data_IF_464513823343
#
_entry.id   IF_464513823343
#
_cell.length_a   1.000
_cell.length_b   1.000
_cell.length_c   1.000
_cell.angle_alpha   90.00
_cell.angle_beta   90.00
_cell.angle_gamma   90.00
#
_symmetry.space_group_name_H-M   'P 1'
#
loop_
_entity.id
_entity.type
_entity.pdbx_description
1 polymer ?
#
# COMPACT_ATOMS: atom_id res chain seq x y z
N UNK A 1 6.68 26.58 18.03
CA UNK A 1 5.42 26.10 17.50
C UNK A 1 5.31 24.70 17.63
N UNK A 2 4.89 23.84 18.09
CA UNK A 2 4.97 22.36 18.16
C UNK A 2 4.19 21.57 16.80
N UNK A 3 5.16 20.63 16.11
CA UNK A 3 4.82 20.49 15.02
C UNK A 3 4.04 19.00 14.99
N UNK A 4 2.80 19.07 14.38
CA UNK A 4 2.35 17.96 14.52
C UNK A 4 2.64 16.70 14.11
N UNK A 5 3.78 15.98 14.38
CA UNK A 5 4.09 15.19 13.35
C UNK A 5 4.59 13.69 13.87
N UNK A 6 3.81 12.83 13.66
CA UNK A 6 3.73 11.70 14.05
C UNK A 6 4.99 10.71 13.45
N UNK A 7 6.30 10.80 13.76
CA UNK A 7 7.07 9.63 12.69
C UNK A 7 7.10 8.20 12.57
N UNK A 8 6.56 7.92 11.96
CA UNK A 8 6.55 6.21 12.25
C UNK A 8 7.90 5.79 11.91
N UNK A 9 8.40 5.36 12.59
CA UNK A 9 10.34 4.66 12.37
C UNK A 9 10.32 3.12 12.46
N UNK A 10 9.44 2.52 10.86
CA UNK A 10 10.10 1.28 10.35
C UNK A 10 11.95 1.53 9.83
N UNK A 11 12.76 0.60 10.79
CA UNK A 11 13.47 0.72 10.58
C UNK A 11 14.63 1.14 9.10
N UNK A 12 15.22 2.01 8.95
CA UNK A 12 16.21 1.99 8.49
C UNK A 12 17.22 3.51 8.30
N UNK A 13 18.81 3.46 8.90
CA UNK A 13 19.30 4.39 9.30
C UNK A 13 20.25 4.76 7.79
N UNK A 14 19.33 5.12 6.88
CA UNK A 14 19.97 5.28 5.59
C UNK A 14 19.05 6.88 5.12
N UNK A 15 19.60 8.00 6.33
CA UNK A 15 19.94 9.14 5.44
C UNK A 15 21.59 9.68 6.24
N UNK A 16 22.32 10.26 4.93
CA UNK A 16 23.19 11.37 4.68
C UNK A 16 24.69 10.87 4.12
N UNK A 17 24.83 9.84 3.30
CA UNK A 17 25.65 9.90 2.28
C UNK A 17 24.94 10.78 1.36
N UNK A 18 25.71 11.79 1.43
CA UNK A 18 25.72 12.25 -0.28
C UNK A 18 26.04 12.00 -1.30
N UNK A 19 24.77 11.59 -2.25
CA UNK A 19 24.81 10.81 -3.41
C UNK A 19 25.72 11.71 -3.96
N UNK A 20 27.67 11.00 -4.85
CA UNK A 20 28.69 11.55 -4.98
C UNK A 20 27.78 12.25 -6.47
N UNK A 21 27.72 13.56 -7.35
CA UNK A 21 27.41 13.93 -8.30
C UNK A 21 28.78 13.14 -9.36
N UNK A 22 27.99 12.59 -10.27
CA UNK A 22 28.57 11.52 -11.05
C UNK A 22 27.82 11.95 -12.37
N UNK A 23 28.90 12.64 -13.45
CA UNK A 23 28.67 12.38 -14.67
C UNK A 23 29.57 11.30 -15.72
N UNK A 24 28.18 10.73 -16.13
CA UNK A 24 28.53 9.78 -17.01
C UNK A 24 29.02 10.03 -18.21
N UNK A 25 29.68 9.43 -19.53
CA UNK A 25 29.88 9.67 -20.60
C UNK A 25 29.28 8.41 -21.76
N UNK A 26 28.13 8.86 -21.69
CA UNK A 26 27.43 7.57 -23.20
C UNK A 26 26.69 8.54 -23.91
N UNK A 27 26.14 8.47 -24.82
CA UNK A 27 25.71 8.84 -26.19
C UNK A 27 24.18 8.91 -25.56
N UNK A 28 23.33 9.77 -26.43
CA UNK A 28 21.85 9.42 -26.33
C UNK A 28 21.35 7.97 -26.64
N UNK A 29 22.09 7.32 -27.75
CA UNK A 29 21.87 6.36 -28.64
C UNK A 29 21.79 5.39 -27.62
N UNK A 30 23.07 5.20 -26.92
CA UNK A 30 24.10 4.22 -25.66
C UNK A 30 22.58 4.34 -24.74
N UNK A 31 22.03 5.34 -24.40
CA UNK A 31 21.59 4.95 -23.35
C UNK A 31 19.83 4.24 -23.75
N UNK A 32 19.65 4.90 -24.86
CA UNK A 32 17.87 4.51 -25.62
C UNK A 32 17.68 2.82 -25.85
N UNK A 33 19.05 2.42 -26.32
CA UNK A 33 19.41 1.24 -26.69
C UNK A 33 19.81 0.51 -25.55
N UNK A 34 20.08 0.32 -24.39
CA UNK A 34 20.35 -0.06 -23.19
C UNK A 34 18.65 -0.12 -22.49
N UNK A 35 17.93 0.61 -22.61
CA UNK A 35 16.91 0.84 -22.51
C UNK A 35 15.65 -0.56 -23.10
N UNK A 36 16.04 -0.02 -24.50
CA UNK A 36 15.23 -0.96 -25.25
C UNK A 36 15.28 -2.07 -24.96
N UNK A 37 16.73 -3.01 -24.66
CA UNK A 37 17.25 -3.92 -24.52
C UNK A 37 16.62 -4.72 -23.20
N UNK A 38 16.88 -3.61 -21.95
CA UNK A 38 15.91 -3.89 -20.86
C UNK A 38 14.58 -4.23 -20.48
N UNK A 39 13.77 -2.99 -21.82
CA UNK A 39 12.24 -3.34 -21.82
C UNK A 39 11.89 -4.75 -22.52
N UNK A 40 12.67 -5.01 -23.66
CA UNK A 40 12.30 -6.60 -24.19
C UNK A 40 12.77 -7.48 -23.53
N UNK A 41 13.49 -7.45 -22.68
CA UNK A 41 13.67 -8.35 -21.98
C UNK A 41 12.67 -8.94 -20.21
N UNK A 42 12.32 -7.47 -20.12
CA UNK A 42 10.79 -7.56 -19.08
C UNK A 42 10.03 -8.10 -19.66
N UNK A 43 9.65 -7.73 -21.01
CA UNK A 43 8.45 -8.45 -21.96
C UNK A 43 8.55 -9.96 -22.29
N UNK A 44 9.81 -10.38 -22.42
CA UNK A 44 9.77 -12.04 -22.17
C UNK A 44 9.56 -12.27 -20.62
N UNK A 45 9.85 -11.73 -19.82
CA UNK A 45 9.58 -11.87 -18.25
C UNK A 45 7.92 -12.27 -17.88
N UNK A 46 7.40 -11.14 -18.64
CA UNK A 46 5.88 -11.01 -18.18
C UNK A 46 6.00 -9.42 -17.43
N UNK A 47 6.82 -8.91 -16.88
CA UNK A 47 6.84 -7.96 -16.09
C UNK A 47 5.97 -6.90 -16.81
N UNK A 48 5.14 -6.32 -16.26
CA UNK A 48 4.24 -4.92 -16.54
C UNK A 48 4.86 -3.83 -16.85
N UNK A 49 4.17 -3.11 -17.48
CA UNK A 49 4.95 -1.59 -18.45
C UNK A 49 5.08 -0.93 -16.95
N UNK A 50 4.23 -0.62 -15.79
CA UNK A 50 4.05 0.08 -14.38
C UNK A 50 5.40 -0.41 -13.68
N UNK A 51 5.68 -1.22 -13.78
CA UNK A 51 7.05 -2.35 -12.79
C UNK A 51 8.24 -1.50 -13.47
N UNK A 52 8.34 -2.04 -14.84
CA UNK A 52 9.76 -1.36 -15.76
C UNK A 52 10.64 -0.64 -15.50
N UNK A 53 10.32 0.74 -15.15
CA UNK A 53 10.73 1.63 -14.57
C UNK A 53 11.67 1.32 -13.36
N UNK A 54 11.00 0.68 -12.11
CA UNK A 54 11.64 0.74 -11.26
C UNK A 54 12.90 -0.92 -11.64
N UNK A 55 12.40 -1.49 -12.21
CA UNK A 55 13.32 -2.36 -12.66
C UNK A 55 14.58 -2.48 -13.59
N UNK A 56 14.25 -1.22 -14.74
CA UNK A 56 15.65 -0.77 -14.98
C UNK A 56 15.98 0.06 -13.67
N UNK A 57 15.77 0.99 -12.71
CA UNK A 57 16.90 1.57 -11.95
C UNK A 57 17.49 0.28 -10.96
N UNK A 58 16.96 -0.86 -10.48
CA UNK A 58 17.76 -1.96 -9.68
C UNK A 58 18.61 -2.42 -10.99
N UNK A 59 18.40 -2.71 -11.85
CA UNK A 59 19.34 -3.89 -12.79
C UNK A 59 20.18 -2.92 -14.10
N UNK A 60 19.87 -1.41 -14.10
CA UNK A 60 20.56 -0.85 -15.46
C UNK A 60 22.24 -0.87 -14.90
N UNK A 61 22.59 -0.89 -13.42
CA UNK A 61 23.67 -0.89 -13.03
C UNK A 61 24.81 -2.23 -13.06
N UNK A 62 23.84 -2.97 -12.95
CA UNK A 62 24.26 -4.79 -13.13
C UNK A 62 24.65 -4.85 -15.08
N UNK A 63 23.67 -4.06 -15.95
CA UNK A 63 23.70 -4.60 -17.10
C UNK A 63 24.52 -3.17 -18.06
N UNK A 64 24.45 -2.01 -17.06
CA UNK A 64 25.89 -1.26 -17.66
C UNK A 64 26.88 -1.22 -17.25
N UNK A 65 28.04 -1.66 -17.08
CA UNK A 65 29.41 -1.61 -16.32
C UNK A 65 29.60 -0.06 -15.85
N UNK A 66 29.31 0.92 -16.38
CA UNK A 66 29.30 2.47 -16.65
C UNK A 66 28.57 3.24 -15.56
N UNK A 67 27.26 2.27 -15.41
CA UNK A 67 26.23 2.87 -13.91
C UNK A 67 26.74 1.82 -12.86
N UNK A 68 27.63 1.15 -12.71
CA UNK A 68 27.92 0.30 -11.42
C UNK A 68 27.58 0.80 -10.19
N UNK A 69 28.06 2.12 -10.33
CA UNK A 69 27.64 3.23 -9.48
C UNK A 69 26.93 3.82 -9.36
N UNK A 70 26.31 3.63 -9.67
CA UNK A 70 24.91 5.08 -10.24
C UNK A 70 23.82 4.27 -9.28
N UNK A 71 24.18 5.81 -8.30
CA UNK A 71 22.96 5.83 -7.61
C UNK A 71 21.54 6.67 -8.03
N UNK A 72 20.59 5.94 -7.98
CA UNK A 72 19.26 6.75 -8.44
C UNK A 72 18.75 7.57 -7.22
N UNK A 73 18.65 9.04 -7.30
CA UNK A 73 17.92 9.35 -6.61
C UNK A 73 16.00 9.52 -6.90
N UNK A 74 15.24 8.92 -6.44
CA UNK A 74 13.67 9.12 -7.32
C UNK A 74 13.33 10.54 -7.21
N UNK A 75 14.38 11.77 -6.74
CA UNK A 75 13.86 12.65 -6.49
C UNK A 75 14.43 14.26 -6.82
N UNK A 76 15.26 14.19 -7.80
CA UNK A 76 15.78 14.57 -9.01
C UNK A 76 15.24 15.68 -9.60
N UNK A 77 14.69 16.76 -9.12
CA UNK A 77 14.30 17.61 -10.24
C UNK A 77 15.32 18.73 -10.83
N UNK A 78 16.25 18.29 -11.22
CA UNK A 78 17.16 18.53 -12.23
C UNK A 78 16.75 18.79 -13.53
N UNK A 79 17.13 19.68 -14.14
CA UNK A 79 16.35 20.10 -15.54
C UNK A 79 17.38 19.46 -16.30
N UNK A 80 16.00 18.51 -17.45
CA UNK A 80 16.82 18.29 -18.33
C UNK A 80 17.75 18.74 -19.35
N UNK A 81 19.05 18.77 -19.44
CA UNK A 81 19.92 19.04 -20.60
C UNK A 81 20.11 17.52 -21.33
N UNK A 82 19.84 17.80 -22.62
CA UNK A 82 20.32 16.59 -23.32
C UNK A 82 21.72 16.52 -23.80
N UNK A 83 21.38 14.84 -23.80
CA UNK A 83 23.26 14.53 -23.59
C UNK A 83 24.19 14.59 -22.76
N UNK A 84 23.28 15.18 -21.52
CA UNK A 84 23.73 15.22 -20.19
C UNK A 84 23.37 14.26 -19.16
N UNK A 85 24.36 13.22 -18.48
CA UNK A 85 23.75 12.19 -18.04
C UNK A 85 24.55 12.50 -16.89
N UNK A 86 23.74 12.39 -15.10
CA UNK A 86 24.28 12.53 -14.26
C UNK A 86 23.66 11.37 -13.02
N UNK A 87 24.12 11.19 -11.79
CA UNK A 87 23.69 10.34 -11.25
C UNK A 87 22.13 10.95 -10.46
N UNK A 88 22.24 12.27 -10.69
CA UNK A 88 20.93 13.25 -10.33
C UNK A 88 19.62 13.07 -11.31
N UNK A 89 20.35 13.33 -12.26
CA UNK A 89 19.20 13.30 -13.88
C UNK A 89 18.99 11.76 -14.37
N UNK A 90 19.56 10.87 -13.93
CA UNK A 90 19.38 9.53 -14.50
C UNK A 90 17.92 8.77 -14.41
N UNK A 91 16.94 8.75 -13.64
CA UNK A 91 15.89 8.48 -12.88
C UNK A 91 15.16 8.79 -13.55
N UNK A 92 15.04 10.64 -13.61
CA UNK A 92 13.87 11.19 -14.82
C UNK A 92 14.14 10.71 -16.06
N UNK A 93 15.34 11.10 -16.60
CA UNK A 93 15.72 10.86 -18.06
C UNK A 93 14.70 8.98 -18.18
N UNK A 94 15.22 7.82 -17.31
CA UNK A 94 14.56 6.43 -16.94
C UNK A 94 13.07 6.81 -17.51
N UNK A 95 12.73 7.17 -16.32
CA UNK A 95 11.03 7.85 -16.17
C UNK A 95 10.20 8.47 -17.70
N UNK A 96 10.82 9.35 -17.95
CA UNK A 96 10.57 10.05 -19.20
C UNK A 96 10.69 9.04 -20.14
N UNK A 97 11.40 8.08 -20.77
CA UNK A 97 11.70 7.21 -21.98
C UNK A 97 10.78 6.18 -21.89
N UNK A 98 10.31 5.83 -20.32
CA UNK A 98 8.81 4.83 -19.88
C UNK A 98 7.62 5.67 -20.13
N UNK A 99 7.67 6.88 -19.87
CA UNK A 99 6.60 7.73 -19.91
C UNK A 99 6.15 7.99 -21.77
N UNK A 100 7.24 8.42 -22.46
CA UNK A 100 6.62 8.15 -23.47
C UNK A 100 6.32 7.45 -24.69
N UNK A 101 6.88 5.90 -24.08
CA UNK A 101 6.91 4.61 -24.90
C UNK A 101 5.48 4.45 -24.43
N UNK A 102 5.09 4.09 -22.82
CA UNK A 102 3.83 3.39 -22.35
C UNK A 102 2.87 4.50 -21.81
N UNK A 103 3.09 5.82 -22.06
CA UNK A 103 1.84 6.85 -21.19
C UNK A 103 0.95 6.26 -20.05
N UNK A 104 -0.18 6.35 -20.74
CA UNK A 104 -1.21 5.63 -19.45
C UNK A 104 -1.09 4.37 -18.61
N UNK A 105 -0.01 3.03 -19.74
CA UNK A 105 0.10 2.07 -18.99
C UNK A 105 0.95 2.35 -17.77
N UNK A 106 1.98 3.49 -17.48
CA UNK A 106 2.61 3.02 -16.37
C UNK A 106 1.82 3.81 -15.34
N UNK A 107 0.24 4.04 -15.50
CA UNK A 107 -0.41 4.57 -14.15
C UNK A 107 -0.88 2.92 -13.65
N UNK A 108 -0.15 2.81 -12.10
CA UNK A 108 0.07 1.86 -11.40
C UNK A 108 -1.54 1.27 -11.05
N UNK A 109 -2.41 2.22 -10.97
CA UNK A 109 -3.85 1.61 -10.83
C UNK A 109 -4.31 1.36 -9.45
N UNK A 110 -4.67 0.07 -9.83
CA UNK A 110 -4.91 -0.53 -8.22
C UNK A 110 -3.83 -1.78 -7.58
N UNK A 111 -2.68 -1.61 -8.60
CA UNK A 111 -2.01 -2.48 -8.56
C UNK A 111 -0.19 -1.65 -7.79
N UNK A 112 -0.51 -0.26 -7.46
CA UNK A 112 0.22 0.21 -6.53
C UNK A 112 -0.20 0.69 -5.22
N UNK A 113 -1.22 -0.26 -4.92
CA UNK A 113 -2.48 -0.40 -3.58
C UNK A 113 -2.11 -1.71 -2.95
N UNK A 114 -1.04 -1.46 -1.69
CA UNK A 114 -0.97 -2.91 -1.08
C UNK A 114 -2.24 -3.23 -0.01
N UNK A 115 -2.94 -2.06 -0.04
CA UNK A 115 -4.49 -2.70 0.88
C UNK A 115 -5.42 -1.69 0.55
N UNK A 116 -6.71 -1.18 1.02
CA UNK A 116 -7.51 -0.38 1.30
C UNK A 116 -8.26 -0.56 2.86
N UNK A 117 -8.62 0.87 3.44
CA UNK A 117 -9.64 0.53 4.36
C UNK A 117 -10.98 1.14 4.37
N UNK A 118 -11.74 0.96 4.75
CA UNK A 118 -12.46 2.27 5.76
C UNK A 118 -11.94 3.05 6.73
N UNK A 119 -12.36 4.49 6.62
CA UNK A 119 -12.09 5.59 6.72
C UNK A 119 -13.87 5.92 7.63
N UNK A 120 -14.58 6.44 8.81
CA UNK A 120 -15.26 6.78 9.02
C UNK A 120 -15.14 8.26 9.73
N UNK A 121 -15.57 9.11 8.48
CA UNK A 121 -15.67 10.40 8.79
C UNK A 121 -17.27 11.09 9.54
N UNK A 122 -17.14 10.85 10.63
CA UNK A 122 -18.44 11.84 10.90
C UNK A 122 -19.49 10.55 11.11
N UNK A 123 -19.20 9.58 10.70
CA UNK A 123 -20.15 7.99 11.03
C UNK A 123 -20.22 8.03 9.35
N UNK A 124 -19.98 8.45 8.46
CA UNK A 124 -19.78 8.49 6.82
C UNK A 124 -18.89 7.91 6.51
N UNK A 125 -18.81 6.18 5.73
CA UNK A 125 -18.09 5.63 5.28
C UNK A 125 -16.90 6.25 3.90
N UNK A 126 -15.52 6.29 4.13
CA UNK A 126 -15.03 6.74 2.94
C UNK A 126 -14.08 5.57 2.53
N UNK A 127 -13.80 5.52 1.44
CA UNK A 127 -12.48 4.82 1.02
C UNK A 127 -11.29 5.04 1.05
N UNK A 128 -9.70 4.90 2.20
CA UNK A 128 -8.45 5.24 2.31
C UNK A 128 -7.78 4.63 1.69
N UNK A 129 -6.85 4.97 0.34
CA UNK A 129 -5.82 3.72 -0.15
C UNK A 129 -4.74 3.35 0.38
N UNK A 130 -4.28 2.59 0.84
CA UNK A 130 -2.64 2.55 0.67
C UNK A 130 -1.86 2.59 -0.40
N UNK A 131 -0.91 3.19 -0.79
CA UNK A 131 -0.35 3.32 -2.23
C UNK A 131 0.68 2.53 -1.32
N UNK A 132 1.61 1.94 -2.46
CA UNK A 132 2.76 0.96 -2.25
C UNK A 132 4.45 2.31 -2.29
N UNK A 133 5.05 2.30 -1.21
CA UNK A 133 5.77 3.47 -0.84
C UNK A 133 7.67 2.80 -1.12
N UNK A 134 8.18 3.49 -1.47
CA UNK A 134 9.43 3.10 -1.36
C UNK A 134 10.42 3.99 -0.84
N UNK A 135 10.48 3.52 0.45
CA UNK A 135 11.50 4.44 1.37
C UNK A 135 10.34 4.77 2.66
N UNK A 136 11.22 6.62 3.30
CA UNK A 136 10.15 6.52 3.96
C UNK A 136 9.55 7.99 3.87
N UNK A 137 8.22 7.95 4.01
CA UNK A 137 7.20 9.13 3.75
C UNK A 137 6.58 9.37 5.53
N UNK A 138 6.31 11.10 5.02
CA UNK A 138 5.38 11.30 5.71
C UNK A 138 3.99 11.63 5.71
N UNK A 139 3.28 11.30 6.31
CA UNK A 139 1.72 11.26 6.35
C UNK A 139 1.32 12.68 6.75
N UNK A 140 0.23 13.09 6.04
CA UNK A 140 -0.12 14.59 6.72
C UNK A 140 -1.51 15.15 6.20
N UNK A 141 -2.07 15.49 6.94
CA UNK A 141 -3.27 16.33 6.20
C UNK A 141 -3.47 17.33 5.67
N UNK A 142 -3.40 18.16 4.94
CA UNK A 142 -3.42 19.30 4.10
C UNK A 142 -4.29 19.16 3.15
N UNK A 143 -5.42 20.17 3.66
CA UNK A 143 -6.67 20.39 2.77
C UNK A 143 -6.50 21.72 1.27
N UNK A 144 -5.15 22.41 2.03
CA UNK A 144 -4.59 23.73 1.13
C UNK A 144 -4.00 23.10 -0.05
N UNK A 145 -4.04 23.97 -1.36
CA UNK A 145 -3.27 23.56 -2.60
C UNK A 145 -1.96 24.27 -1.93
N UNK A 146 -0.89 23.39 -1.78
CA UNK A 146 0.45 23.68 -1.05
C UNK A 146 1.23 22.93 -2.38
N UNK A 147 2.23 23.07 -2.56
CA UNK A 147 3.16 21.83 -2.73
C UNK A 147 3.87 21.76 -1.84
N UNK A 148 3.94 20.03 -1.63
CA UNK A 148 4.13 19.69 -0.52
C UNK A 148 5.69 18.85 -0.66
N UNK A 149 6.65 18.65 0.05
CA UNK A 149 7.79 18.22 -0.09
C UNK A 149 7.05 16.62 -0.50
N UNK A 150 8.76 16.35 -1.23
CA UNK A 150 8.40 14.98 -2.43
C UNK A 150 8.56 13.97 -1.58
N UNK A 151 9.24 13.99 -0.35
CA UNK A 151 9.04 13.02 0.98
C UNK A 151 7.66 13.19 1.46
N UNK A 152 6.57 13.30 1.02
CA UNK A 152 5.10 13.86 2.13
C UNK A 152 3.65 13.71 0.96
N UNK A 153 3.55 12.36 1.67
CA UNK A 153 1.98 11.74 1.60
C UNK A 153 0.68 12.64 2.10
N UNK A 154 -0.11 13.33 1.21
CA UNK A 154 -1.39 14.12 1.49
C UNK A 154 -2.14 13.14 1.92
N UNK A 155 -2.82 12.82 3.14
CA UNK A 155 -3.44 11.70 3.52
C UNK A 155 -4.90 11.94 2.72
N UNK A 156 -5.36 13.47 2.04
CA UNK A 156 -6.79 14.16 1.71
C UNK A 156 -7.05 13.45 0.63
N UNK A 157 -5.68 13.07 -0.09
CA UNK A 157 -5.88 12.71 -1.81
C UNK A 157 -5.62 11.37 -1.85
N UNK A 158 -5.77 10.75 -0.66
CA UNK A 158 -5.74 9.15 -1.27
C UNK A 158 -7.18 8.75 -0.17
N UNK A 159 -7.61 9.86 0.05
CA UNK A 159 -9.44 9.34 0.49
C UNK A 159 -10.63 9.77 -0.97
N UNK A 160 -10.73 8.30 -1.12
CA UNK A 160 -11.39 8.54 -2.02
C UNK A 160 -12.72 9.12 -2.28
N UNK A 161 -13.42 10.52 -3.21
CA UNK A 161 -14.81 10.99 -2.83
C UNK A 161 -14.87 12.28 -1.61
N UNK A 162 -13.49 12.36 -1.15
CA UNK A 162 -13.46 13.53 0.07
C UNK A 162 -13.32 14.55 -0.32
N UNK A 163 -14.38 15.59 -0.01
CA UNK A 163 -14.99 16.80 -0.79
C UNK A 163 -13.91 17.85 0.24
N UNK A 164 -13.22 18.74 -0.64
CA UNK A 164 -12.67 19.99 -0.26
C UNK A 164 -13.47 20.90 1.51
N UNK A 165 -14.81 20.77 1.22
CA UNK A 165 -15.77 21.38 2.29
C UNK A 165 -15.19 20.43 3.30
N UNK A 166 -15.52 18.75 3.24
CA UNK A 166 -15.96 17.88 4.38
C UNK A 166 -14.21 17.85 5.50
N UNK A 167 -12.99 17.77 4.22
CA UNK A 167 -11.77 18.16 4.33
C UNK A 167 -11.48 19.46 5.34
N UNK A 168 -12.00 20.28 4.96
CA UNK A 168 -11.59 21.67 5.42
C UNK A 168 -12.01 22.26 6.88
N UNK A 169 -13.90 20.80 7.23
CA UNK A 169 -14.89 20.95 8.37
C UNK A 169 -13.70 20.33 9.39
N UNK A 170 -13.10 19.60 9.11
CA UNK A 170 -13.01 18.53 10.08
C UNK A 170 -11.34 19.40 11.51
N UNK A 171 -12.08 19.09 12.71
CA UNK A 171 -11.20 19.41 13.73
C UNK A 171 -10.37 19.02 14.04
N UNK A 172 -8.86 19.54 14.80
CA UNK A 172 -7.70 19.13 14.91
C UNK A 172 -7.60 17.72 15.40
N UNK A 173 -8.35 17.77 16.25
CA UNK A 173 -8.32 16.34 16.87
C UNK A 173 -9.47 14.63 16.24
N UNK A 174 -10.46 15.49 15.20
CA UNK A 174 -10.73 14.46 14.59
C UNK A 174 -9.45 14.01 13.31
N UNK A 175 -9.01 15.17 12.61
CA UNK A 175 -7.65 14.49 11.54
C UNK A 175 -6.91 13.71 12.95
N UNK A 176 -6.07 14.62 13.67
CA UNK A 176 -5.06 13.55 14.62
C UNK A 176 -5.84 12.29 14.45
N UNK A 177 -6.89 11.95 14.91
CA UNK A 177 -7.60 10.48 15.11
C UNK A 177 -7.46 9.82 13.74
N UNK A 178 -7.88 10.28 12.34
CA UNK A 178 -7.73 9.80 11.13
C UNK A 178 -6.54 9.49 10.70
N UNK A 179 -5.58 10.55 11.04
CA UNK A 179 -3.97 10.13 10.55
C UNK A 179 -3.28 8.99 11.60
N UNK A 180 -3.39 9.22 12.79
CA UNK A 180 -3.05 7.80 13.90
C UNK A 180 -3.94 6.53 13.46
N UNK A 181 -4.70 6.38 13.03
CA UNK A 181 -5.60 4.67 12.76
C UNK A 181 -5.29 4.85 11.01
N UNK A 182 -5.34 5.62 10.10
CA UNK A 182 -4.72 5.68 9.00
C UNK A 182 -2.88 5.05 8.70
N UNK A 183 -2.33 5.84 9.71
CA UNK A 183 -0.64 5.29 9.83
C UNK A 183 -0.47 3.90 10.42
N UNK A 184 -1.13 3.64 11.73
CA UNK A 184 -0.86 2.41 12.16
C UNK A 184 -1.39 1.09 11.07
N UNK A 185 -2.58 1.20 10.31
CA UNK A 185 -3.29 0.29 9.89
C UNK A 185 -2.67 0.18 8.16
N UNK A 186 -1.70 1.35 7.86
CA UNK A 186 -1.06 1.03 6.38
C UNK A 186 0.07 0.86 7.08
N UNK A 187 0.89 0.82 8.09
CA UNK A 187 2.10 -0.16 8.64
C UNK A 187 1.89 -1.30 8.72
N UNK A 188 0.70 -1.83 9.34
CA UNK A 188 0.51 -3.03 9.54
C UNK A 188 -0.19 -4.23 8.10
N UNK A 189 -0.30 -3.25 7.18
CA UNK A 189 -0.98 -4.18 6.11
C UNK A 189 0.06 -4.22 4.90
N UNK A 190 1.15 -2.77 5.07
CA UNK A 190 2.35 -3.11 4.62
C UNK A 190 3.37 -4.21 4.72
N UNK A 191 3.22 -4.50 6.37
CA UNK A 191 4.35 -5.90 6.70
C UNK A 191 3.37 -6.97 6.56
N UNK A 192 2.01 -6.96 6.31
CA UNK A 192 0.98 -8.08 5.92
C UNK A 192 1.54 -8.34 4.46
N UNK A 193 1.68 -7.44 3.60
CA UNK A 193 1.77 -7.24 1.99
C UNK A 193 3.08 -8.24 1.93
N UNK A 194 4.11 -7.41 2.59
CA UNK A 194 5.60 -8.15 2.42
C UNK A 194 5.81 -9.08 3.08
N UNK A 195 5.11 -9.80 4.12
CA UNK A 195 5.09 -11.00 4.97
C UNK A 195 5.52 -12.31 4.11
N UNK A 196 5.44 -12.00 2.86
CA UNK A 196 5.46 -13.41 2.11
C UNK A 196 4.81 -14.61 2.77
N UNK A 197 3.80 -14.36 3.70
CA UNK A 197 2.77 -15.24 4.27
C UNK A 197 2.42 -15.89 3.57
N UNK A 198 1.47 -17.20 3.86
CA UNK A 198 0.75 -18.15 3.06
C UNK A 198 -0.52 -17.64 3.25
N UNK A 199 -1.39 -17.45 2.13
CA UNK A 199 -2.36 -17.20 1.73
C UNK A 199 -2.48 -15.53 1.99
N UNK A 200 -1.69 -14.64 1.86
CA UNK A 200 -1.59 -13.21 1.53
C UNK A 200 -2.29 -12.88 0.85
N UNK A 201 -1.64 -13.27 -0.42
CA UNK A 201 -2.94 -12.16 -1.12
C UNK A 201 -4.23 -12.76 -1.82
N UNK A 202 -4.59 -14.38 -1.39
CA UNK A 202 -6.23 -14.31 -1.31
C UNK A 202 -6.63 -13.45 -0.58
N UNK A 203 -6.02 -13.03 0.88
CA UNK A 203 -6.81 -12.30 1.99
C UNK A 203 -6.43 -10.75 1.50
N UNK A 204 -5.33 -10.20 0.61
CA UNK A 204 -5.49 -8.80 0.37
C UNK A 204 -6.83 -8.92 -0.74
N UNK A 205 -7.15 -10.16 -1.55
CA UNK A 205 -8.38 -10.25 -2.58
C UNK A 205 -9.86 -9.54 -1.47
N UNK A 206 -9.82 -10.65 -0.44
CA UNK A 206 -11.01 -10.22 0.02
C UNK A 206 -11.22 -8.89 0.48
N UNK A 207 -10.00 -8.22 0.94
CA UNK A 207 -10.27 -7.20 1.79
C UNK A 207 -10.48 -5.98 0.77
N UNK A 208 -9.99 -6.09 -0.82
CA UNK A 208 -10.66 -5.17 -1.60
C UNK A 208 -12.04 -5.76 -1.54
N UNK A 209 -12.56 -6.84 -2.02
CA UNK A 209 -13.99 -7.16 -1.82
C UNK A 209 -14.79 -6.60 -0.71
N UNK A 210 -14.38 -6.66 0.63
CA UNK A 210 -14.46 -6.08 2.10
C UNK A 210 -15.09 -4.93 1.41
N UNK A 211 -14.26 -3.78 1.16
CA UNK A 211 -14.49 -2.58 0.98
C UNK A 211 -15.17 -1.87 -0.53
N UNK A 212 -14.94 -2.83 -1.15
CA UNK A 212 -16.00 -2.33 -2.53
C UNK A 212 -18.08 -2.53 -1.76
N UNK A 213 -18.10 -4.38 -1.31
CA UNK A 213 -19.25 -4.78 -0.74
C UNK A 213 -19.73 -3.67 0.05
N UNK A 214 -19.48 -2.73 0.76
CA UNK A 214 -19.91 -1.42 1.72
C UNK A 214 -21.03 -0.78 0.67
N UNK A 215 -20.11 -0.01 -0.04
CA UNK A 215 -20.76 0.66 -1.32
C UNK A 215 -21.72 0.52 -1.89
N UNK A 216 -21.91 -0.79 -2.06
CA UNK A 216 -22.91 -1.57 -3.23
C UNK A 216 -24.28 -1.80 -2.14
N UNK A 217 -25.42 -1.66 -2.30
CA UNK A 217 -26.97 -1.91 -1.30
C UNK A 217 -27.04 -3.45 -1.21
N UNK A 218 -26.79 -4.52 -2.28
CA UNK A 218 -26.94 -5.77 -1.99
C UNK A 218 -25.56 -6.45 -1.75
N UNK A 219 -24.40 -5.73 -1.29
CA UNK A 219 -23.01 -6.27 -0.96
C UNK A 219 -22.86 -6.57 0.61
N UNK A 220 -23.61 -6.10 1.04
CA UNK A 220 -23.36 -6.27 2.95
C UNK A 220 -23.03 -7.53 3.25
N UNK A 221 -23.78 -8.23 3.41
CA UNK A 221 -23.78 -9.64 3.47
C UNK A 221 -22.35 -10.34 3.04
N UNK A 222 -21.96 -10.20 1.72
CA UNK A 222 -20.69 -10.99 0.98
C UNK A 222 -19.19 -9.66 1.83
N UNK A 223 -19.72 -8.42 1.69
CA UNK A 223 -18.54 -7.70 2.40
C UNK A 223 -18.34 -8.19 4.12
N UNK A 224 -19.36 -8.62 4.50
CA UNK A 224 -19.05 -9.06 5.90
C UNK A 224 -18.22 -10.43 5.90
N UNK A 225 -18.37 -10.94 4.87
CA UNK A 225 -18.11 -12.28 4.83
C UNK A 225 -16.65 -12.31 4.19
N UNK A 226 -16.47 -11.55 3.57
CA UNK A 226 -15.12 -11.14 3.02
C UNK A 226 -14.27 -10.80 4.21
N UNK A 227 -14.95 -9.38 4.95
CA UNK A 227 -14.13 -9.16 6.48
C UNK A 227 -13.19 -10.46 6.95
N UNK A 228 -14.25 -11.46 7.07
CA UNK A 228 -14.36 -13.21 7.60
C UNK A 228 -13.34 -13.47 7.04
N UNK A 229 -12.86 -13.93 5.89
CA UNK A 229 -12.15 -14.75 4.83
C UNK A 229 -10.80 -13.58 4.96
N UNK A 230 -10.80 -12.64 4.76
CA UNK A 230 -9.27 -11.79 5.10
C UNK A 230 -8.72 -11.69 6.32
N UNK A 231 -9.54 -12.13 7.45
CA UNK A 231 -9.27 -12.29 9.08
C UNK A 231 -8.89 -13.63 8.89
N UNK A 232 -9.53 -14.73 8.71
CA UNK A 232 -9.56 -16.16 8.58
C UNK A 232 -8.05 -16.42 7.90
N UNK A 233 -7.64 -15.91 7.10
CA UNK A 233 -6.60 -16.23 6.03
C UNK A 233 -5.44 -15.46 6.90
N UNK A 234 -5.30 -14.16 6.79
CA UNK A 234 -4.24 -13.66 8.01
C UNK A 234 -4.04 -14.53 9.36
N UNK A 235 -5.15 -14.95 10.40
CA UNK A 235 -4.70 -15.90 11.14
C UNK A 235 -4.15 -17.77 10.88
N UNK A 236 -4.69 -17.82 9.81
CA UNK A 236 -4.06 -19.02 9.34
C UNK A 236 -2.66 -18.57 8.69
N UNK A 237 -2.10 -17.86 8.43
CA UNK A 237 -0.90 -17.31 7.63
C UNK A 237 -0.29 -17.14 8.93
N UNK A 238 -0.32 -16.44 10.23
CA UNK A 238 0.58 -16.42 11.16
C UNK A 238 1.04 -17.60 11.76
N UNK A 239 -0.43 -18.33 12.09
CA UNK A 239 -0.21 -19.72 12.64
C UNK A 239 1.10 -20.65 11.58
N UNK A 240 0.44 -20.86 10.58
CA UNK A 240 1.20 -21.72 9.77
C UNK A 240 3.01 -20.95 10.00
N UNK A 241 3.01 -19.90 10.13
CA UNK A 241 4.42 -18.82 10.21
C UNK A 241 5.32 -19.71 11.53
N UNK A 242 4.38 -19.35 12.39
CA UNK A 242 4.57 -19.56 13.79
C UNK A 242 4.62 -20.95 14.50
N UNK A 243 4.15 -22.09 14.17
CA UNK A 243 4.00 -23.10 14.01
C UNK A 243 4.90 -24.05 13.27
N UNK A 244 4.66 -24.07 11.97
CA UNK A 244 5.39 -24.50 10.78
C UNK A 244 4.17 -25.55 10.55
N UNK A 245 2.90 -25.33 10.75
CA UNK A 245 1.97 -26.36 10.96
C UNK A 245 0.87 -25.76 9.76
N UNK A 246 -0.05 -26.97 9.32
CA UNK A 246 -0.85 -26.84 8.33
C UNK A 246 -2.30 -26.03 9.04
N UNK A 247 -3.02 -25.71 8.87
CA UNK A 247 -4.05 -24.73 9.81
C UNK A 247 -5.21 -25.77 9.83
N UNK A 248 -5.62 -25.66 10.47
CA UNK A 248 -7.27 -26.21 10.67
C UNK A 248 -7.98 -25.64 9.54
N UNK A 249 -8.99 -26.70 8.81
CA UNK A 249 -10.13 -26.49 8.47
C UNK A 249 -11.33 -26.13 9.00
N UNK A 250 -11.27 -24.60 9.59
CA UNK A 250 -12.56 -23.91 10.39
C UNK A 250 -12.52 -22.40 9.43
N UNK A 251 -13.69 -21.90 9.75
CA UNK A 251 -13.96 -20.71 9.34
C UNK A 251 -14.02 -20.07 10.72
N UNK A 252 -14.53 -20.65 11.93
CA UNK A 252 -14.64 -19.87 13.18
C UNK A 252 -12.91 -18.93 13.95
N UNK A 253 -13.38 -17.81 13.32
CA UNK A 253 -12.02 -17.45 14.25
C UNK A 253 -11.50 -17.06 15.20
N UNK A 254 -12.56 -17.75 16.35
CA UNK A 254 -12.82 -17.69 18.14
C UNK A 254 -11.72 -18.95 18.25
N UNK A 255 -12.06 -20.16 17.19
CA UNK A 255 -11.13 -21.55 17.51
C UNK A 255 -10.03 -20.90 16.80
N UNK A 256 -9.38 -20.23 15.93
CA UNK A 256 -8.18 -19.68 15.01
C UNK A 256 -7.34 -18.72 16.31
N UNK A 257 -8.11 -17.85 16.89
CA UNK A 257 -7.62 -17.10 17.78
C UNK A 257 -7.06 -18.56 18.88
N UNK A 258 -7.23 -19.12 19.35
CA UNK A 258 -7.20 -19.96 20.46
C UNK A 258 -5.42 -20.73 20.15
N UNK A 259 -5.56 -20.78 19.20
CA UNK A 259 -3.89 -21.61 18.19
C UNK A 259 -3.29 -20.59 18.21
N UNK A 260 -3.33 -19.27 18.94
CA UNK A 260 -2.39 -18.29 18.96
C UNK A 260 -2.86 -17.46 20.00
N UNK A 261 -2.21 -18.20 20.89
CA UNK A 261 -2.46 -17.61 22.27
C UNK A 261 -0.95 -16.62 22.50
N UNK A 262 -0.51 -16.44 22.50
CA UNK A 262 0.96 -15.33 22.48
C UNK A 262 0.65 -14.08 21.62
N UNK A 263 -0.50 -14.01 20.86
CA UNK A 263 -1.14 -13.11 20.21
C UNK A 263 -2.67 -12.69 21.23
N UNK A 264 -2.66 -10.80 21.62
CA UNK A 264 -3.75 -10.35 22.14
C UNK A 264 -4.59 -9.99 21.52
N UNK A 265 -5.14 -10.79 20.61
CA UNK A 265 -6.59 -10.95 19.66
C UNK A 265 -7.84 -10.46 20.36
N UNK A 266 -8.29 -9.25 20.37
CA UNK A 266 -9.66 -9.06 20.73
C UNK A 266 -10.82 -10.28 20.53
N UNK A 267 -11.55 -10.95 21.50
CA UNK A 267 -12.72 -11.49 20.94
C UNK A 267 -13.97 -10.75 20.73
N UNK A 268 -14.14 -9.56 21.18
CA UNK A 268 -15.14 -8.65 20.78
C UNK A 268 -14.81 -8.39 19.14
N UNK A 269 -14.01 -7.80 18.83
CA UNK A 269 -13.89 -7.59 17.26
C UNK A 269 -13.80 -8.50 16.46
N UNK A 270 -13.38 -9.98 17.09
CA UNK A 270 -13.91 -11.54 16.41
C UNK A 270 -15.35 -11.67 16.22
N UNK A 271 -16.17 -11.10 17.04
CA UNK A 271 -17.80 -11.56 17.10
C UNK A 271 -18.46 -10.33 16.01
N UNK A 272 -17.54 -9.45 16.16
CA UNK A 272 -18.09 -8.57 14.60
C UNK A 272 -17.91 -9.22 13.45
N UNK A 273 -16.87 -9.62 13.38
CA UNK A 273 -16.41 -10.36 11.86
C UNK A 273 -16.71 -11.86 11.82
N UNK A 274 -16.87 -12.47 12.91
CA UNK A 274 -17.93 -13.95 12.44
C UNK A 274 -19.59 -13.82 11.79
N UNK A 275 -19.33 -14.88 11.00
CA UNK A 275 -20.60 -15.01 10.46
C UNK A 275 -20.81 -16.34 9.61
N UNK A 276 -22.12 -16.93 9.71
CA UNK A 276 -22.24 -18.13 8.60
C UNK A 276 -22.01 -17.45 7.11
N UNK A 277 -22.15 -18.67 6.60
CA UNK A 277 -21.71 -18.88 4.84
C UNK A 277 -23.48 -18.07 4.25
N UNK A 278 -24.60 -18.53 5.20
CA UNK A 278 -25.56 -17.96 4.70
C UNK A 278 -25.85 -16.20 4.73
N UNK A 279 -24.76 -15.29 4.93
CA UNK A 279 -24.93 -14.07 4.43
C UNK A 279 -24.78 -13.95 2.83
N UNK A 280 -24.00 -14.42 2.29
CA UNK A 280 -23.71 -14.23 0.86
C UNK A 280 -25.06 -15.48 -0.02
N UNK A 281 -26.20 -15.87 0.84
CA UNK A 281 -27.57 -16.43 -0.12
C UNK A 281 -28.58 -15.67 0.68
N UNK A 282 -28.31 -14.60 1.05
CA UNK A 282 -29.78 -13.46 2.00
C UNK A 282 -30.18 -14.47 2.35
N UNK A 283 -29.41 -15.71 3.27
CA UNK A 283 -30.62 -16.38 4.43
C UNK A 283 -30.05 -15.21 5.77
N UNK A 284 -29.07 -14.59 5.91
CA UNK A 284 -29.00 -14.00 6.99
C UNK A 284 -29.03 -12.38 6.66
N UNK A 285 -30.06 -11.53 6.59
CA UNK A 285 -29.77 -10.36 6.38
C UNK A 285 -28.47 -9.55 7.06
N UNK A 286 -27.97 -8.75 6.65
CA UNK A 286 -26.87 -7.72 6.96
C UNK A 286 -26.84 -6.33 7.04
N UNK A 287 -27.03 -5.65 7.52
CA UNK A 287 -27.27 -4.21 7.09
C UNK A 287 -26.10 -3.57 6.98
N UNK A 288 -25.71 -2.26 6.50
CA UNK A 288 -24.59 -1.64 6.06
C UNK A 288 -24.00 -1.51 7.51
N UNK A 289 -23.80 -1.09 8.26
CA UNK A 289 -23.44 -0.82 9.80
C UNK A 289 -22.67 -2.00 10.06
N UNK A 290 -23.23 -3.19 9.70
CA UNK A 290 -22.64 -4.46 10.37
C UNK A 290 -22.17 -5.03 10.07
N UNK A 291 -21.56 -4.56 8.34
CA UNK A 291 -20.73 -4.61 7.52
C UNK A 291 -19.17 -3.70 7.21
N UNK A 292 -19.82 -2.53 7.94
CA UNK A 292 -18.65 -1.71 8.00
C UNK A 292 -18.23 -2.11 9.71
N UNK A 293 -18.68 -2.46 10.41
CA UNK A 293 -18.49 -2.80 11.85
C UNK A 293 -17.32 -4.08 11.55
N UNK A 294 -17.21 -5.31 10.60
CA UNK A 294 -17.04 -6.45 10.56
C UNK A 294 -15.49 -5.77 10.06
N UNK A 295 -15.47 -4.60 9.16
CA UNK A 295 -14.50 -4.51 8.24
C UNK A 295 -13.48 -3.75 9.05
N UNK A 296 -13.86 -2.87 9.89
CA UNK A 296 -13.28 -1.60 11.05
C UNK A 296 -12.36 -2.89 11.67
N UNK A 297 -13.23 -4.13 12.55
CA UNK A 297 -12.71 -4.72 13.21
C UNK A 297 -11.96 -6.12 12.71
N UNK A 298 -11.96 -6.68 11.73
CA UNK A 298 -10.47 -6.90 10.91
C UNK A 298 -9.52 -6.36 10.39
N UNK A 299 -9.37 -4.89 10.62
CA UNK A 299 -8.42 -3.71 9.99
C UNK A 299 -7.89 -3.45 11.65
N UNK A 300 -8.78 -3.86 12.79
CA UNK A 300 -8.29 -3.70 13.47
C UNK A 300 -7.46 -5.33 14.23
N UNK A 301 -7.90 -6.36 14.53
CA UNK A 301 -7.59 -7.84 13.79
C UNK A 301 -5.57 -7.59 13.45
N UNK A 302 -5.37 -7.00 12.13
CA UNK A 302 -4.19 -6.85 11.41
C UNK A 302 -3.74 -6.00 12.07
N UNK A 303 -3.70 -5.03 13.00
CA UNK A 303 -3.17 -4.10 13.09
C UNK A 303 -3.07 -4.66 14.59
N UNK A 304 -3.49 -5.40 15.71
CA UNK A 304 -3.29 -6.01 16.36
C UNK A 304 -1.62 -7.19 16.03
N UNK A 305 -2.04 -7.72 15.08
CA UNK A 305 -1.38 -8.93 15.24
C UNK A 305 -0.02 -9.04 14.13
N UNK A 306 0.00 -7.80 13.65
CA UNK A 306 1.17 -7.17 12.40
C UNK A 306 1.87 -5.45 13.10
N UNK A 307 2.06 -6.12 14.59
CA UNK A 307 2.91 -4.96 15.25
C UNK A 307 4.30 -5.08 14.83
#
# INVERSE_FOLDING_TARGET
MPKNVLEADAHNKWISKKVPYVKYNFSKEEFENALENLDRDFIKKGIDPQFRPIHVMTLISSQLPILKDACFLPYCNEPFVSGIYTSYNLGTLINKWFKLRYGNKLSLGERAIVGRMILLIRGEPYIAIFPVIFGTVKITWEVKNIQLPTDTINLVNKIENLTFQVANSLTKDEIYKLLEVYNKTYAAMYKFYESGMVYSQEALEDEHQAVDGIFHSYGFGQSKWDSLQFTEKLLKGLYFKIENKKPQRTHCLNKLAELLPTLNIDKQSLNKINCSAGVRYGEIKVNKQESIDAHLASMKILRDVMV
#
